data_IF_786820327201
#
_entry.id   IF_786820327201
#
_cell.length_a   1.000
_cell.length_b   1.000
_cell.length_c   1.000
_cell.angle_alpha   90.00
_cell.angle_beta   90.00
_cell.angle_gamma   90.00
#
_symmetry.space_group_name_H-M   'P 1'
#
loop_
_entity.id
_entity.type
_entity.pdbx_description
1 polymer ?
#
# COMPACT_ATOMS: atom_id res chain seq x y z
N UNK A 1 4.76 -27.54 -10.46
CA UNK A 1 4.19 -26.67 -9.42
C UNK A 1 5.24 -25.57 -8.95
N UNK A 2 4.61 -24.35 -8.98
CA UNK A 2 5.64 -23.23 -8.80
C UNK A 2 5.36 -23.15 -7.56
N UNK A 3 5.59 -23.63 -6.00
CA UNK A 3 5.53 -22.72 -4.94
C UNK A 3 6.01 -22.04 -4.30
N UNK A 4 5.53 -20.68 -3.75
CA UNK A 4 5.51 -19.34 -3.73
C UNK A 4 5.43 -19.06 -2.12
N UNK A 5 6.25 -18.60 -1.35
CA UNK A 5 5.84 -18.19 0.18
C UNK A 5 6.12 -17.10 0.84
N UNK A 6 5.76 -16.38 1.95
CA UNK A 6 6.30 -15.06 2.32
C UNK A 6 8.08 -15.08 2.11
N UNK A 7 8.74 -16.48 2.51
CA UNK A 7 10.64 -16.28 2.51
C UNK A 7 11.04 -17.81 1.49
N UNK A 8 9.90 -17.98 0.65
CA UNK A 8 10.30 -19.13 -0.41
C UNK A 8 9.75 -18.86 -1.78
N UNK A 9 10.55 -19.45 -2.38
CA UNK A 9 12.03 -20.20 -2.31
C UNK A 9 13.13 -19.36 -1.44
N UNK A 10 13.53 -19.56 -1.20
CA UNK A 10 15.38 -19.35 -0.61
C UNK A 10 16.30 -17.97 -1.68
N UNK A 11 15.63 -18.39 -2.69
CA UNK A 11 16.05 -17.47 -3.66
C UNK A 11 15.04 -15.86 -3.78
N UNK A 12 15.62 -14.99 -4.57
CA UNK A 12 14.92 -13.90 -4.86
C UNK A 12 13.73 -13.57 -5.20
N UNK A 13 12.78 -14.97 -5.57
CA UNK A 13 11.81 -15.06 -6.16
C UNK A 13 10.87 -15.02 -5.21
N UNK A 14 10.68 -15.32 -3.74
CA UNK A 14 9.79 -15.07 -3.07
C UNK A 14 8.76 -13.72 -3.00
N UNK A 15 8.00 -14.10 -1.74
CA UNK A 15 6.95 -12.67 -1.93
C UNK A 15 7.68 -11.43 -1.54
N UNK A 16 7.70 -11.56 -0.48
CA UNK A 16 8.66 -10.66 0.45
C UNK A 16 9.64 -9.83 -0.54
N UNK A 17 10.91 -10.77 -1.04
CA UNK A 17 11.51 -9.73 -1.71
C UNK A 17 10.77 -9.16 -3.23
N UNK A 18 10.03 -10.08 -3.60
CA UNK A 18 9.40 -9.56 -4.94
C UNK A 18 8.49 -8.10 -4.25
N UNK A 19 7.78 -7.84 -3.03
CA UNK A 19 7.25 -7.47 -3.05
C UNK A 19 8.22 -5.60 -2.56
N UNK A 20 9.50 -6.29 -1.91
CA UNK A 20 10.53 -4.99 -1.72
C UNK A 20 11.13 -4.51 -3.10
N UNK A 21 11.24 -5.73 -3.81
CA UNK A 21 12.13 -4.96 -4.91
C UNK A 21 11.87 -4.47 -5.93
N UNK A 22 10.12 -4.62 -5.80
CA UNK A 22 9.06 -3.62 -6.79
C UNK A 22 8.19 -2.30 -6.17
N UNK A 23 8.92 -2.16 -4.96
CA UNK A 23 8.14 -1.28 -4.24
C UNK A 23 6.47 -1.56 -4.40
N UNK A 24 6.35 -2.73 -4.27
CA UNK A 24 4.36 -3.03 -4.17
C UNK A 24 3.60 -3.37 -2.73
N UNK A 25 4.44 -2.34 -1.92
CA UNK A 25 3.78 -2.97 -0.73
C UNK A 25 2.12 -2.28 -0.38
N UNK A 26 1.62 -3.56 0.02
CA UNK A 26 -0.14 -3.24 0.29
C UNK A 26 -0.51 -2.23 0.87
N UNK A 27 -1.55 -1.85 1.09
CA UNK A 27 -2.03 -0.66 1.18
C UNK A 27 -2.65 -1.10 2.92
N UNK A 28 -2.29 -2.18 3.40
CA UNK A 28 -3.13 -2.16 4.52
C UNK A 28 -2.12 -2.18 5.72
N UNK A 29 -0.54 -2.13 5.12
CA UNK A 29 0.57 -1.43 5.87
C UNK A 29 0.54 -0.07 6.35
N UNK A 30 -0.21 1.10 6.03
CA UNK A 30 -0.40 2.26 6.33
C UNK A 30 -0.74 2.47 7.56
N UNK A 31 -0.25 2.47 8.62
CA UNK A 31 -0.52 3.02 10.09
C UNK A 31 -1.11 4.58 10.26
N UNK A 32 -1.09 5.16 9.05
CA UNK A 32 -1.77 6.45 9.55
C UNK A 32 -3.63 6.70 8.71
N UNK A 33 -3.95 5.75 7.96
CA UNK A 33 -5.23 5.04 7.94
C UNK A 33 -6.38 4.85 8.86
N UNK A 34 -7.45 4.72 9.24
CA UNK A 34 -8.15 3.74 9.90
C UNK A 34 -8.73 2.62 9.40
N UNK A 35 -8.94 1.22 10.28
CA UNK A 35 -9.92 0.26 9.47
C UNK A 35 -10.67 0.46 8.05
N UNK A 36 -11.81 1.50 8.76
CA UNK A 36 -12.34 1.87 7.87
C UNK A 36 -12.23 2.49 6.41
N UNK A 37 -11.23 3.68 6.61
CA UNK A 37 -10.74 3.96 5.19
C UNK A 37 -9.86 3.31 4.55
N UNK A 38 -9.06 2.16 5.28
CA UNK A 38 -8.46 1.21 4.32
C UNK A 38 -9.35 0.32 3.41
N UNK A 39 -10.52 0.06 3.94
CA UNK A 39 -11.92 -0.71 3.67
C UNK A 39 -12.12 -0.60 2.41
N UNK A 40 -12.40 1.62 2.65
CA UNK A 40 -13.16 2.03 1.70
C UNK A 40 -12.03 2.03 0.41
N UNK A 41 -10.81 2.04 0.64
CA UNK A 41 -9.84 1.82 -0.32
C UNK A 41 -9.98 0.72 -1.46
N UNK A 42 -9.95 -0.79 -0.36
CA UNK A 42 -9.87 -2.02 -1.05
C UNK A 42 -11.38 -1.92 -1.75
N UNK A 43 -12.37 -1.80 -1.63
CA UNK A 43 -13.13 -1.68 -1.95
C UNK A 43 -13.31 -1.31 -3.50
N UNK A 44 -12.65 0.11 -3.53
CA UNK A 44 -12.51 0.41 -4.97
C UNK A 44 -11.64 -0.03 -5.56
N UNK A 45 -10.98 -1.42 -5.18
CA UNK A 45 -9.68 -2.02 -5.84
C UNK A 45 -8.29 -1.19 -5.98
N UNK A 46 -8.39 -0.44 -4.66
CA UNK A 46 -6.81 -0.17 -4.54
C UNK A 46 -6.22 -1.03 -3.70
N UNK A 47 -4.99 -1.88 -3.83
CA UNK A 47 -4.51 -2.83 -3.35
C UNK A 47 -2.93 -1.90 -2.89
N UNK A 48 -2.34 -1.49 -3.76
CA UNK A 48 -0.64 -1.30 -3.85
C UNK A 48 -0.69 0.32 -2.96
N UNK A 49 -0.09 0.87 -2.58
CA UNK A 49 0.31 1.87 -1.89
C UNK A 49 0.43 3.06 -2.93
N UNK A 50 1.01 2.44 -4.27
CA UNK A 50 1.76 2.96 -5.35
C UNK A 50 0.94 3.34 -5.97
N UNK A 51 -0.24 2.87 -6.23
CA UNK A 51 -1.55 3.31 -6.92
C UNK A 51 -2.18 4.56 -6.13
N UNK A 52 -1.97 4.69 -4.97
CA UNK A 52 -2.66 5.95 -4.15
C UNK A 52 -1.25 6.99 -4.17
N UNK A 53 -0.04 7.15 -4.90
CA UNK A 53 0.67 7.99 -4.92
C UNK A 53 0.27 8.81 -6.57
N UNK A 54 -0.23 7.90 -7.15
CA UNK A 54 -0.41 8.55 -8.78
C UNK A 54 -1.63 8.74 -8.64
N UNK A 55 -2.89 8.94 -7.70
CA UNK A 55 -4.13 8.76 -7.75
C UNK A 55 -4.83 9.77 -6.98
N UNK A 56 -4.85 11.29 -6.75
CA UNK A 56 -4.76 11.94 -5.99
C UNK A 56 -6.38 12.02 -5.41
N UNK A 57 -7.58 11.20 -7.02
CA UNK A 57 -8.85 11.33 -6.23
C UNK A 57 -9.13 10.11 -4.81
N UNK A 58 -8.34 9.26 -5.17
CA UNK A 58 -7.73 7.98 -4.35
C UNK A 58 -8.62 8.32 -2.70
N UNK A 59 -8.37 9.65 -2.43
CA UNK A 59 -8.98 9.99 -0.88
C UNK A 59 -9.43 11.38 -0.94
N UNK A 60 -10.50 11.55 -2.60
CA UNK A 60 -11.51 12.41 -2.26
C UNK A 60 -13.13 11.84 -1.88
N UNK A 61 -12.99 10.67 -1.77
CA UNK A 61 -14.32 10.11 -1.03
C UNK A 61 -13.65 10.01 0.58
N UNK A 62 -12.82 9.82 0.89
CA UNK A 62 -12.66 9.53 2.52
C UNK A 62 -12.52 11.16 3.11
N UNK A 63 -13.23 11.24 4.06
CA UNK A 63 -14.07 12.42 4.78
C UNK A 63 -12.07 12.73 5.61
N UNK A 64 -11.38 12.39 5.14
CA UNK A 64 -9.96 12.86 5.82
C UNK A 64 -9.62 14.27 5.61
N UNK A 65 -9.02 14.84 6.93
CA UNK A 65 -8.96 15.94 6.97
C UNK A 65 -7.39 16.19 6.48
N UNK A 66 -7.27 17.40 5.66
CA UNK A 66 -6.04 18.13 5.46
C UNK A 66 -4.97 17.69 5.89
N UNK A 67 -4.72 17.72 7.45
CA UNK A 67 -3.94 17.69 8.31
C UNK A 67 -3.09 15.50 8.02
N UNK A 68 -4.46 15.45 7.65
CA UNK A 68 -4.34 13.66 8.10
C UNK A 68 -3.90 13.27 6.61
N UNK A 69 -4.34 13.83 5.76
CA UNK A 69 -3.84 13.69 4.16
C UNK A 69 -2.19 13.63 3.92
N UNK A 70 -1.58 14.57 4.37
CA UNK A 70 -0.32 15.31 4.17
C UNK A 70 0.84 14.17 4.87
N UNK A 71 -0.05 13.68 6.52
CA UNK A 71 0.74 12.28 6.89
C UNK A 71 0.54 11.04 5.91
N UNK A 72 -0.33 10.76 5.61
CA UNK A 72 -0.67 9.86 4.95
C UNK A 72 0.73 9.78 3.72
N UNK A 73 0.69 10.83 2.94
CA UNK A 73 1.11 10.90 1.85
C UNK A 73 2.51 11.22 2.18
N UNK A 74 3.34 11.39 3.13
CA UNK A 74 4.19 11.47 3.96
C UNK A 74 4.81 9.93 4.04
N UNK A 75 4.03 8.92 4.97
CA UNK A 75 4.03 7.64 4.64
C UNK A 75 4.11 6.90 3.90
N UNK A 76 3.44 6.95 2.51
CA UNK A 76 3.09 6.44 1.20
C UNK A 76 4.60 6.66 0.69
N UNK A 77 5.46 8.12 0.63
CA UNK A 77 6.51 7.96 -0.04
C UNK A 77 7.54 7.58 0.67
N UNK A 78 7.42 7.73 1.85
CA UNK A 78 8.60 6.75 2.87
C UNK A 78 8.46 5.07 2.67
N UNK A 79 7.47 4.69 2.09
CA UNK A 79 7.54 3.42 1.78
C UNK A 79 7.62 3.15 0.45
N UNK A 80 7.87 3.96 -0.68
CA UNK A 80 7.83 3.76 -2.25
C UNK A 80 9.28 4.54 -2.48
N UNK A 81 9.92 5.33 -1.71
CA UNK A 81 11.36 5.54 -1.65
C UNK A 81 12.28 3.86 -1.86
#
# INVERSE_FOLDING_TARGET
>A
MLLVSWDYPETKQNLKNLIEDTGMYPLTCLTTLTKAEKQALLNKKFVLVKELLNNETAFEHLQISNRKLSKVRKEIRSLCE
#
